data_IF_531794757060
#
_entry.id   IF_531794757060
#
_cell.length_a   1.000
_cell.length_b   1.000
_cell.length_c   1.000
_cell.angle_alpha   90.00
_cell.angle_beta   90.00
_cell.angle_gamma   90.00
#
_symmetry.space_group_name_H-M   'P 1'
#
loop_
_entity.id
_entity.type
_entity.pdbx_description
1 polymer ?
#
# COMPACT_ATOMS: atom_id res chain seq x y z
N UNK A 1 37.48 -2.82 -10.93
CA UNK A 1 36.04 -2.42 -9.59
C UNK A 1 34.76 -2.88 -10.27
N UNK A 2 34.93 -4.21 -9.71
CA UNK A 2 33.16 -5.25 -9.52
C UNK A 2 32.22 -4.04 -9.01
N UNK A 3 31.31 -3.25 -9.95
CA UNK A 3 30.14 -2.85 -9.24
C UNK A 3 29.24 -4.23 -8.44
N UNK A 4 29.23 -4.48 -7.14
CA UNK A 4 28.63 -5.28 -6.59
C UNK A 4 27.07 -5.20 -6.58
N UNK A 5 26.34 -5.74 -7.35
CA UNK A 5 24.60 -5.64 -7.47
C UNK A 5 24.30 -6.00 -6.46
N UNK A 6 23.95 -5.13 -5.88
CA UNK A 6 23.24 -5.22 -4.26
C UNK A 6 22.08 -6.10 -4.59
N UNK A 7 22.40 -7.30 -4.97
CA UNK A 7 20.79 -8.34 -5.05
C UNK A 7 20.24 -7.99 -3.69
N UNK A 8 18.85 -7.49 -3.64
CA UNK A 8 18.12 -7.07 -2.26
C UNK A 8 17.39 -8.88 -2.26
N UNK A 9 18.19 -9.39 -1.30
CA UNK A 9 17.76 -10.51 -0.65
C UNK A 9 16.40 -10.70 0.01
N UNK A 10 15.25 -11.02 -0.55
CA UNK A 10 14.09 -10.27 0.46
C UNK A 10 14.14 -11.75 1.33
N UNK A 11 15.23 -12.58 1.52
CA UNK A 11 14.78 -13.52 2.56
C UNK A 11 14.79 -13.28 4.52
N UNK A 12 13.79 -12.31 4.39
CA UNK A 12 13.97 -11.93 5.58
C UNK A 12 12.60 -12.17 6.23
N UNK A 13 12.73 -12.71 7.74
CA UNK A 13 11.67 -12.83 9.01
C UNK A 13 10.34 -12.19 7.96
N UNK A 14 8.87 -12.71 8.09
CA UNK A 14 7.90 -12.54 7.63
C UNK A 14 7.01 -11.50 8.59
N UNK A 15 7.71 -11.59 9.97
CA UNK A 15 7.57 -10.82 11.47
C UNK A 15 7.83 -9.39 10.81
N UNK A 16 9.41 -9.61 10.49
CA UNK A 16 10.52 -8.29 10.33
C UNK A 16 9.93 -7.90 9.14
N UNK A 17 9.71 -7.77 7.90
CA UNK A 17 8.65 -8.08 6.31
C UNK A 17 7.50 -6.99 6.95
N UNK A 18 6.74 -8.18 7.73
CA UNK A 18 5.38 -7.27 8.13
C UNK A 18 5.78 -5.85 8.85
N UNK A 19 6.47 -5.98 10.05
CA UNK A 19 7.15 -4.11 11.04
C UNK A 19 7.72 -3.40 10.03
N UNK A 20 8.35 -3.76 9.10
CA UNK A 20 8.65 -2.59 7.48
C UNK A 20 8.08 -1.97 7.09
N UNK A 21 7.14 -2.86 6.88
CA UNK A 21 5.68 -2.33 5.56
C UNK A 21 4.94 -1.51 6.21
N UNK A 22 4.58 -1.71 7.93
CA UNK A 22 3.79 -0.94 8.53
C UNK A 22 4.42 0.40 8.99
N UNK A 23 5.80 0.38 9.20
CA UNK A 23 6.75 1.45 9.19
C UNK A 23 6.83 2.47 8.13
N UNK A 24 6.80 2.02 6.79
CA UNK A 24 6.56 2.64 5.56
C UNK A 24 5.75 3.41 4.93
N UNK A 25 4.41 2.56 5.41
CA UNK A 25 2.81 2.68 5.13
C UNK A 25 2.70 4.02 5.81
N UNK A 26 2.67 3.58 7.13
CA UNK A 26 2.16 4.42 8.18
C UNK A 26 2.80 5.63 8.94
N UNK A 27 4.06 5.67 8.73
CA UNK A 27 5.21 6.98 9.39
C UNK A 27 5.72 7.47 8.56
N UNK A 28 5.67 8.76 8.65
CA UNK A 28 6.20 9.83 7.46
C UNK A 28 7.78 9.52 7.74
N UNK A 29 8.86 9.35 6.85
CA UNK A 29 9.92 9.79 7.05
C UNK A 29 10.56 10.08 5.50
N UNK A 30 12.19 10.44 5.50
CA UNK A 30 12.33 11.93 4.57
C UNK A 30 12.91 10.73 3.71
N UNK A 31 13.86 9.73 4.30
CA UNK A 31 14.70 8.65 3.23
C UNK A 31 14.64 7.42 3.79
N UNK A 32 13.95 6.37 2.93
CA UNK A 32 13.63 5.09 2.97
C UNK A 32 15.11 4.43 3.85
N UNK A 33 16.22 4.48 3.12
CA UNK A 33 17.54 3.92 3.10
C UNK A 33 18.18 4.44 4.98
N UNK A 34 18.23 5.57 5.05
CA UNK A 34 18.47 5.97 5.96
C UNK A 34 18.10 6.16 7.54
N UNK A 35 16.44 6.08 7.19
CA UNK A 35 15.40 6.23 8.53
C UNK A 35 14.87 5.12 9.05
N UNK A 36 14.71 4.29 7.73
CA UNK A 36 13.87 2.77 8.00
C UNK A 36 14.85 1.59 8.02
N UNK A 37 15.88 1.71 6.47
CA UNK A 37 16.48 0.18 6.49
C UNK A 37 17.94 -0.08 7.38
N UNK A 38 18.52 1.40 7.28
CA UNK A 38 19.58 1.42 8.03
C UNK A 38 19.36 1.28 9.34
N UNK A 39 20.54 -0.16 10.02
CA UNK A 39 20.53 -0.19 11.32
C UNK A 39 19.25 -1.15 12.57
N UNK A 40 18.36 -1.92 11.58
CA UNK A 40 17.11 -1.90 12.21
C UNK A 40 16.25 -0.87 12.88
N UNK A 41 16.57 0.28 12.78
CA UNK A 41 15.83 1.40 12.88
C UNK A 41 14.57 1.17 13.10
N UNK A 42 13.86 0.54 12.00
CA UNK A 42 12.45 0.50 11.80
C UNK A 42 11.97 -0.68 12.80
N UNK A 43 12.90 -1.39 13.23
CA UNK A 43 11.86 -2.80 14.63
C UNK A 43 11.55 -1.33 15.52
N UNK A 44 12.66 -0.89 16.08
CA UNK A 44 12.52 0.46 17.36
C UNK A 44 11.61 1.25 17.10
N UNK A 45 11.39 1.77 15.68
CA UNK A 45 10.40 2.63 15.43
C UNK A 45 9.00 2.50 14.82
N UNK A 46 9.02 1.20 15.02
CA UNK A 46 7.75 0.66 14.91
C UNK A 46 7.28 -0.08 16.06
N UNK A 47 8.16 -0.50 17.27
CA UNK A 47 7.57 -0.97 18.35
C UNK A 47 7.67 0.65 19.30
N UNK A 48 7.87 1.88 18.79
CA UNK A 48 7.84 3.23 19.38
C UNK A 48 6.08 3.82 18.84
N UNK A 49 5.62 3.47 17.98
CA UNK A 49 4.57 3.85 16.93
C UNK A 49 3.71 3.11 16.87
N UNK A 50 3.76 2.15 17.42
CA UNK A 50 2.81 0.60 16.78
C UNK A 50 1.46 1.14 17.10
N UNK A 51 1.09 1.97 18.09
CA UNK A 51 -0.69 2.69 18.70
C UNK A 51 -0.68 3.68 17.59
N UNK A 52 0.19 4.37 16.91
CA UNK A 52 0.31 5.30 15.65
C UNK A 52 -0.62 4.87 14.56
N UNK A 53 0.63 3.99 14.26
CA UNK A 53 0.24 2.75 13.01
C UNK A 53 -0.93 2.04 13.04
N UNK A 54 -1.55 1.79 14.07
CA UNK A 54 -2.66 1.06 14.46
C UNK A 54 -3.82 2.18 14.31
N UNK A 55 -3.91 3.46 14.99
CA UNK A 55 -4.79 4.11 15.03
C UNK A 55 -4.58 5.02 13.04
N UNK A 56 -3.90 5.24 12.85
CA UNK A 56 -3.93 5.33 11.36
C UNK A 56 -4.61 4.84 10.58
N UNK A 57 -4.15 3.34 10.18
CA UNK A 57 -4.56 1.88 9.58
C UNK A 57 -5.51 2.16 10.15
N UNK A 58 -6.20 1.69 11.39
CA UNK A 58 -8.02 2.07 11.32
C UNK A 58 -8.83 3.02 10.78
N UNK A 59 -8.19 4.39 10.41
CA UNK A 59 -8.71 5.69 9.78
C UNK A 59 -8.67 5.23 8.41
N UNK A 60 -7.21 5.05 8.27
CA UNK A 60 -7.80 4.66 6.29
C UNK A 60 -8.70 3.36 6.18
N UNK A 61 -8.90 2.04 6.89
CA UNK A 61 -9.53 1.29 6.63
C UNK A 61 -11.01 1.57 6.60
N UNK A 62 -11.21 2.23 7.56
CA UNK A 62 -12.51 3.01 7.61
C UNK A 62 -13.38 4.00 6.79
N UNK A 63 -11.87 4.19 5.80
CA UNK A 63 -12.57 5.43 4.71
C UNK A 63 -12.99 4.41 3.23
N UNK A 64 -12.71 3.31 3.92
CA UNK A 64 -12.69 2.12 2.75
C UNK A 64 -13.60 1.42 3.06
N UNK A 65 -15.21 1.86 2.24
CA UNK A 65 -16.03 0.70 2.12
C UNK A 65 -15.68 -0.59 1.12
N UNK A 66 -15.14 -2.06 1.44
CA UNK A 66 -14.48 -2.80 1.02
C UNK A 66 -15.42 -3.49 0.19
N UNK A 67 -16.23 -3.86 0.86
CA UNK A 67 -17.79 -4.34 0.48
C UNK A 67 -18.06 -3.70 -1.07
N UNK A 68 -18.60 -2.42 -1.11
CA UNK A 68 -18.87 -1.46 -2.22
C UNK A 68 -17.92 -1.69 -3.34
N UNK A 69 -16.59 -1.30 -3.03
CA UNK A 69 -15.35 -1.64 -3.95
C UNK A 69 -15.34 -2.97 -4.58
N UNK A 70 -15.21 -4.02 -3.92
CA UNK A 70 -15.77 -5.92 -4.63
C UNK A 70 -17.04 -5.82 -5.54
N UNK A 71 -17.90 -5.24 -4.84
CA UNK A 71 -19.28 -5.07 -5.86
C UNK A 71 -19.14 -4.50 -7.09
N UNK A 72 -18.40 -3.13 -7.38
CA UNK A 72 -18.20 -2.36 -8.33
C UNK A 72 -17.41 -2.84 -9.29
N UNK A 73 -16.02 -3.43 -8.83
CA UNK A 73 -14.97 -4.68 -9.48
C UNK A 73 -15.73 -5.90 -9.61
N UNK A 74 -16.47 -6.58 -9.45
CA UNK A 74 -17.51 -7.49 -10.27
C UNK A 74 -18.44 -6.97 -11.06
N UNK A 75 -19.14 -5.93 -10.92
CA UNK A 75 -19.51 -5.35 -12.09
C UNK A 75 -19.12 -4.33 -12.87
N UNK A 76 -17.49 -4.46 -12.57
CA UNK A 76 -16.63 -4.19 -13.77
C UNK A 76 -16.37 -5.47 -14.62
N UNK A 77 -15.84 -5.72 -13.95
CA UNK A 77 -15.10 -7.41 -14.64
C UNK A 77 -16.84 -8.19 -15.36
N UNK A 78 -17.83 -8.42 -15.00
CA UNK A 78 -18.84 -8.47 -15.58
C UNK A 78 -19.39 -7.70 -16.69
N UNK A 79 -18.97 -6.75 -16.97
CA UNK A 79 -19.03 -5.89 -18.38
C UNK A 79 -17.62 -6.02 -19.20
N UNK A 80 -16.48 -6.90 -18.64
CA UNK A 80 -15.55 -6.82 -19.77
C UNK A 80 -15.84 -8.00 -20.62
N UNK A 81 -17.07 -8.66 -20.16
CA UNK A 81 -17.00 -9.81 -21.13
C UNK A 81 -18.02 -10.20 -22.51
N UNK A 82 -17.83 -8.39 -23.50
CA UNK A 82 -18.29 -8.12 -24.69
C UNK A 82 -17.60 -7.55 -25.28
N UNK A 83 -16.65 -7.70 -25.93
CA UNK A 83 -16.09 -7.06 -27.05
C UNK A 83 -15.83 -5.01 -26.84
N UNK A 84 -14.59 -4.81 -26.01
CA UNK A 84 -14.48 -3.84 -26.29
C UNK A 84 -13.01 -3.73 -25.91
N UNK A 85 -11.61 -3.71 -26.88
CA UNK A 85 -10.20 -3.41 -26.59
C UNK A 85 -9.92 -1.93 -26.20
N UNK A 86 -10.60 -0.78 -26.32
CA UNK A 86 -10.42 0.29 -25.97
C UNK A 86 -11.02 1.32 -25.34
N UNK A 87 -12.14 1.19 -24.68
CA UNK A 87 -12.91 1.68 -23.67
C UNK A 87 -12.12 1.07 -22.21
N UNK A 88 -11.51 0.05 -22.25
CA UNK A 88 -11.30 -0.03 -20.43
C UNK A 88 -10.22 0.53 -19.98
N UNK A 89 -9.70 1.91 -20.55
CA UNK A 89 -8.69 2.50 -19.42
C UNK A 89 -9.51 3.93 -19.11
N UNK A 90 -10.69 4.23 -19.89
CA UNK A 90 -11.20 5.35 -19.41
C UNK A 90 -12.05 5.33 -17.86
N UNK A 91 -12.96 3.47 -17.75
CA UNK A 91 -13.56 2.85 -16.86
C UNK A 91 -12.65 3.00 -15.59
N UNK A 92 -11.72 2.12 -15.91
CA UNK A 92 -10.28 2.04 -14.87
C UNK A 92 -10.10 3.70 -14.03
N UNK A 93 -9.79 4.66 -14.70
CA UNK A 93 -9.14 5.48 -14.97
C UNK A 93 -10.63 6.61 -13.80
N UNK A 94 -12.02 6.17 -14.11
CA UNK A 94 -12.93 7.22 -13.29
C UNK A 94 -13.36 6.22 -12.34
N UNK A 95 -12.89 4.83 -12.24
CA UNK A 95 -13.45 4.32 -10.84
C UNK A 95 -12.27 4.67 -9.64
N UNK A 96 -11.17 4.74 -9.94
CA UNK A 96 -9.66 5.11 -9.69
C UNK A 96 -9.98 6.36 -9.07
N UNK A 97 -10.82 7.51 -9.41
CA UNK A 97 -10.95 8.81 -9.04
C UNK A 97 -11.66 8.80 -8.30
N UNK A 98 -12.79 7.94 -8.22
CA UNK A 98 -13.91 7.81 -7.42
C UNK A 98 -13.43 7.53 -5.76
N UNK A 99 -12.79 6.29 -6.07
CA UNK A 99 -11.99 5.75 -4.65
C UNK A 99 -10.87 6.94 -4.04
N UNK A 100 -10.37 8.00 -4.61
CA UNK A 100 -9.77 8.89 -4.52
C UNK A 100 -10.12 10.14 -3.81
N UNK A 101 -11.68 10.39 -4.25
CA UNK A 101 -12.27 11.33 -3.48
C UNK A 101 -12.86 10.74 -2.34
N UNK A 102 -13.84 9.18 -2.42
CA UNK A 102 -14.36 9.32 -0.92
C UNK A 102 -13.28 9.06 0.50
N UNK A 103 -11.56 8.84 0.15
CA UNK A 103 -11.07 9.13 0.86
C UNK A 103 -10.29 10.54 1.18
N UNK A 104 -10.71 11.56 0.59
CA UNK A 104 -10.44 13.02 0.97
C UNK A 104 -11.16 13.85 2.04
N UNK A 105 -10.75 13.36 3.14
CA UNK A 105 -11.61 13.82 4.25
C UNK A 105 -10.51 13.94 5.67
#
# INVERSE_FOLDING_TARGET
>A
MKLAEVVRSYETDYIVNHKQEMVMLYVPFRCEAVDIIDRNVFMETYEAREAEIMEKRKQYESNIDIERVVEELRRMCDQFDDEDPLGARNQREEFVKSIIQQGAV
#
